data_IF_961625574365
#
_entry.id   IF_961625574365
#
_cell.length_a   1.000
_cell.length_b   1.000
_cell.length_c   1.000
_cell.angle_alpha   90.00
_cell.angle_beta   90.00
_cell.angle_gamma   90.00
#
_symmetry.space_group_name_H-M   'P 1'
#
loop_
_entity.id
_entity.type
_entity.pdbx_description
1 polymer ?
#
# COMPACT_ATOMS: atom_id res chain seq x y z
N UNK A 1 -19.93 -38.68 21.57
CA UNK A 1 -19.31 -37.64 22.47
C UNK A 1 -17.71 -37.53 22.10
N UNK A 2 -17.68 -36.66 21.16
CA UNK A 2 -17.12 -35.56 21.34
C UNK A 2 -15.20 -35.81 22.36
N UNK A 3 -14.33 -35.39 21.43
CA UNK A 3 -14.37 -33.58 21.81
C UNK A 3 -13.21 -33.80 20.12
N UNK A 4 -14.07 -32.25 19.18
CA UNK A 4 -13.16 -31.91 18.18
C UNK A 4 -12.43 -30.60 18.93
N UNK A 5 -11.11 -31.05 19.80
CA UNK A 5 -9.95 -29.84 20.27
C UNK A 5 -9.36 -29.41 18.96
N UNK A 6 -10.58 -28.28 18.14
CA UNK A 6 -9.73 -27.32 16.91
C UNK A 6 -8.86 -26.20 18.66
N UNK A 7 -8.45 -26.73 18.72
CA UNK A 7 -7.05 -25.41 19.85
C UNK A 7 -6.41 -24.73 18.58
N UNK A 8 -6.94 -23.59 18.32
CA UNK A 8 -6.51 -22.45 17.30
C UNK A 8 -7.16 -21.64 18.02
N UNK A 9 -7.02 -21.19 19.44
CA UNK A 9 -7.14 -19.57 19.85
C UNK A 9 -6.01 -18.20 19.12
N UNK A 10 -6.33 -18.63 18.06
CA UNK A 10 -5.23 -17.31 17.31
C UNK A 10 -6.24 -15.99 17.62
N UNK A 11 -5.77 -14.90 18.32
CA UNK A 11 -6.56 -13.56 18.60
C UNK A 11 -7.39 -13.29 17.36
N UNK A 12 -8.26 -13.06 17.40
CA UNK A 12 -9.02 -12.31 16.16
C UNK A 12 -8.63 -10.99 16.06
N UNK A 13 -8.35 -10.15 17.12
CA UNK A 13 -7.64 -8.83 17.28
C UNK A 13 -6.39 -8.83 16.50
N UNK A 14 -5.63 -9.53 16.79
CA UNK A 14 -4.09 -9.35 16.25
C UNK A 14 -4.42 -9.38 14.43
N UNK A 15 -5.35 -10.60 14.34
CA UNK A 15 -5.51 -10.83 12.79
C UNK A 15 -5.76 -9.60 12.10
N UNK A 16 -6.94 -8.87 12.57
CA UNK A 16 -7.97 -7.85 12.80
C UNK A 16 -7.37 -6.67 12.32
N UNK A 17 -6.23 -6.17 13.64
CA UNK A 17 -5.07 -5.18 13.29
C UNK A 17 -4.13 -5.42 12.35
N UNK A 18 -3.71 -6.45 11.65
CA UNK A 18 -2.63 -6.95 11.03
C UNK A 18 -3.79 -6.04 9.58
N UNK A 19 -4.59 -6.82 9.63
CA UNK A 19 -5.50 -6.56 8.15
C UNK A 19 -6.08 -5.15 7.97
N UNK A 20 -5.86 -4.48 9.39
CA UNK A 20 -6.55 -3.09 8.97
C UNK A 20 -5.37 -2.16 8.72
N UNK A 21 -4.01 -2.42 9.00
CA UNK A 21 -2.67 -2.04 9.24
C UNK A 21 -2.52 -2.22 7.44
N UNK A 22 -3.02 -3.32 6.74
CA UNK A 22 -2.44 -3.92 5.34
C UNK A 22 -3.50 -2.98 4.79
N UNK A 23 -4.76 -3.35 5.07
CA UNK A 23 -5.43 -2.36 4.30
C UNK A 23 -5.21 -0.85 3.94
N UNK A 24 -4.80 0.02 5.12
CA UNK A 24 -4.32 1.54 4.95
C UNK A 24 -3.35 1.70 4.47
N UNK A 25 -2.45 0.82 4.58
CA UNK A 25 -0.93 1.10 3.93
C UNK A 25 -1.70 1.28 2.46
N UNK A 26 -2.17 -0.42 2.28
CA UNK A 26 -2.25 -0.09 0.74
C UNK A 26 -3.31 1.29 -0.28
N UNK A 27 -3.81 1.60 0.83
CA UNK A 27 -4.91 2.68 0.27
C UNK A 27 -3.84 3.78 0.64
N UNK A 28 -3.04 3.56 1.81
CA UNK A 28 -1.98 4.98 1.11
C UNK A 28 -0.91 5.18 -0.18
N UNK A 29 -0.32 3.94 -0.35
CA UNK A 29 0.62 3.66 -1.08
C UNK A 29 -0.29 3.64 -3.26
N UNK A 30 -1.59 3.25 -2.99
CA UNK A 30 -1.86 3.38 -4.31
C UNK A 30 -2.79 5.13 -4.35
N UNK A 31 -3.41 6.08 -3.35
CA UNK A 31 -3.00 7.15 -3.68
C UNK A 31 -2.22 7.79 -4.47
N UNK A 32 -0.85 7.43 -3.85
CA UNK A 32 0.63 8.03 -4.70
C UNK A 32 0.85 7.58 -6.05
N UNK A 33 0.68 6.10 -5.70
CA UNK A 33 0.28 5.55 -7.43
C UNK A 33 -0.65 6.03 -8.32
N UNK A 34 -1.42 6.74 -7.84
CA UNK A 34 -2.82 7.30 -8.69
C UNK A 34 -2.17 8.63 -9.53
N UNK A 35 -1.56 9.29 -8.35
CA UNK A 35 -1.04 10.92 -8.59
C UNK A 35 0.41 10.72 -10.10
N UNK A 36 0.90 9.91 -9.47
CA UNK A 36 2.34 9.51 -10.25
C UNK A 36 2.05 8.98 -11.47
N UNK A 37 0.52 8.25 -11.49
CA UNK A 37 0.15 7.98 -13.13
C UNK A 37 -0.35 8.83 -13.71
N UNK A 38 -1.06 9.57 -13.13
CA UNK A 38 -1.72 11.21 -13.53
C UNK A 38 -1.08 11.67 -14.07
N UNK A 39 0.18 12.27 -13.06
CA UNK A 39 1.20 13.07 -13.42
C UNK A 39 2.19 12.37 -14.85
N UNK A 40 2.59 11.27 -15.19
CA UNK A 40 2.96 10.66 -16.22
C UNK A 40 1.92 10.24 -17.64
N UNK A 41 0.91 10.34 -16.90
CA UNK A 41 -0.20 10.16 -18.21
C UNK A 41 -0.41 8.64 -18.75
N UNK A 42 -0.09 8.07 -17.63
CA UNK A 42 -0.37 6.11 -18.02
C UNK A 42 -1.52 5.61 -17.27
N UNK A 43 -2.22 5.62 -18.17
CA UNK A 43 -3.60 5.23 -18.31
C UNK A 43 -3.80 3.95 -17.31
N UNK A 44 -2.65 2.66 -17.88
CA UNK A 44 -2.57 1.68 -17.60
C UNK A 44 -2.52 1.42 -15.63
N UNK A 45 -1.52 1.94 -15.30
CA UNK A 45 -1.05 2.34 -14.03
C UNK A 45 -2.20 3.01 -13.20
N UNK A 46 -2.80 4.09 -13.68
CA UNK A 46 -3.96 4.63 -13.24
C UNK A 46 -5.27 3.81 -12.57
N UNK A 47 -5.68 2.84 -14.19
CA UNK A 47 -6.74 2.01 -13.86
C UNK A 47 -6.05 0.77 -12.92
N UNK A 48 -5.32 0.22 -12.64
CA UNK A 48 -4.48 -0.57 -11.67
C UNK A 48 -4.67 -0.09 -10.13
N UNK A 49 -3.83 1.18 -10.07
CA UNK A 49 -4.31 1.64 -8.90
C UNK A 49 -5.33 1.96 -8.33
N UNK A 50 -6.06 2.79 -8.99
CA UNK A 50 -7.66 2.12 -9.04
C UNK A 50 -8.65 1.07 -8.42
N UNK A 51 -8.15 0.02 -8.70
CA UNK A 51 -8.65 -1.22 -8.78
C UNK A 51 -7.95 -1.56 -7.11
N UNK A 52 -6.63 -1.55 -7.24
CA UNK A 52 -6.22 -1.83 -5.65
C UNK A 52 -6.73 -1.31 -4.61
N UNK A 53 -7.03 0.23 -4.81
CA UNK A 53 -7.27 0.99 -3.52
C UNK A 53 -8.85 1.16 -3.50
N UNK A 54 -9.46 0.54 -4.45
CA UNK A 54 -10.87 0.29 -4.22
C UNK A 54 -10.96 -1.14 -3.23
N UNK A 55 -10.24 -2.28 -3.70
CA UNK A 55 -10.18 -3.32 -2.93
C UNK A 55 -9.54 -2.87 -1.30
N UNK A 56 -8.48 -2.27 -1.55
CA UNK A 56 -8.12 -1.85 0.01
C UNK A 56 -9.08 -0.96 0.67
N UNK A 57 -10.14 -0.34 0.49
CA UNK A 57 -11.32 0.21 0.89
C UNK A 57 -12.25 -0.10 0.88
N UNK A 58 -12.63 -1.58 0.56
CA UNK A 58 -13.65 -2.60 0.93
C UNK A 58 -13.35 -3.51 1.84
N UNK A 59 -11.94 -3.35 1.86
CA UNK A 59 -11.34 -4.33 3.12
C UNK A 59 -11.13 -3.84 4.58
N UNK A 60 -11.22 -2.57 4.56
CA UNK A 60 -10.75 -1.72 5.45
C UNK A 60 -12.44 -0.87 6.02
N UNK A 61 -12.97 -0.83 5.46
CA UNK A 61 -14.84 -0.81 5.67
C UNK A 61 -15.19 -2.28 6.34
N UNK A 62 -15.17 -3.10 5.81
CA UNK A 62 -15.81 -4.73 6.29
C UNK A 62 -14.94 -4.81 7.61
N UNK A 63 -13.65 -4.52 8.05
CA UNK A 63 -13.50 -4.50 9.14
C UNK A 63 -13.66 -3.14 10.33
N UNK A 64 -13.70 -1.76 9.30
CA UNK A 64 -14.39 -0.91 10.33
C UNK A 64 -16.12 -1.02 11.04
N UNK A 65 -16.61 -1.75 10.08
CA UNK A 65 -18.06 -1.71 10.17
C UNK A 65 -18.07 -3.11 11.30
N UNK A 66 -16.99 -4.58 11.62
CA UNK A 66 -17.46 -5.08 12.62
C UNK A 66 -16.43 -4.69 13.92
N UNK A 67 -15.43 -3.88 13.53
CA UNK A 67 -14.73 -3.59 14.62
C UNK A 67 -14.71 -1.82 14.93
N UNK A 68 -15.25 -1.08 15.13
CA UNK A 68 -15.50 0.40 14.70
C UNK A 68 -14.62 0.70 15.77
N UNK A 69 -14.32 0.27 16.90
CA UNK A 69 -13.74 0.65 18.23
C UNK A 69 -11.80 0.43 17.85
N UNK A 70 -11.67 -0.55 17.88
CA UNK A 70 -10.69 -0.97 16.98
C UNK A 70 -9.83 -0.07 16.25
N UNK A 71 -10.89 0.22 15.08
CA UNK A 71 -10.18 1.05 14.20
C UNK A 71 -10.15 2.03 14.55
N UNK A 72 -11.16 2.69 15.25
CA UNK A 72 -10.85 4.33 15.87
C UNK A 72 -9.44 4.20 16.49
N UNK A 73 -9.04 3.45 17.17
CA UNK A 73 -7.77 3.28 18.00
C UNK A 73 -6.77 3.27 17.04
N UNK A 74 -6.61 2.19 16.12
CA UNK A 74 -5.91 2.51 14.92
C UNK A 74 -5.51 3.97 14.38
N UNK A 75 -6.66 4.61 13.86
CA UNK A 75 -6.43 5.74 13.32
C UNK A 75 -5.67 6.69 14.24
N UNK A 76 -6.42 6.31 15.56
CA UNK A 76 -5.68 7.66 16.36
C UNK A 76 -4.34 7.51 16.38
N UNK A 77 -3.88 6.59 17.05
CA UNK A 77 -2.43 5.77 16.18
C UNK A 77 -1.56 6.51 15.15
N UNK A 78 -2.28 6.10 14.22
CA UNK A 78 -1.47 6.87 12.71
C UNK A 78 -1.30 7.81 12.99
N UNK A 79 -2.51 8.99 13.34
CA UNK A 79 -2.74 10.36 12.91
C UNK A 79 -1.54 11.18 14.65
N UNK A 80 -1.16 10.45 15.52
CA UNK A 80 -0.52 10.43 15.90
C UNK A 80 1.20 10.41 15.13
N UNK A 81 1.52 9.46 14.92
CA UNK A 81 2.86 9.33 14.33
C UNK A 81 2.83 9.76 12.91
N UNK A 82 1.87 10.27 11.84
CA UNK A 82 1.63 11.58 11.31
C UNK A 82 2.36 12.94 11.43
N UNK A 83 1.82 12.86 13.28
CA UNK A 83 2.24 14.72 13.35
C UNK A 83 2.95 14.20 14.07
N UNK A 84 3.97 12.95 14.25
CA UNK A 84 5.25 12.82 15.08
C UNK A 84 6.25 13.20 13.52
N UNK A 85 5.77 12.87 12.33
CA UNK A 85 6.66 12.77 11.20
C UNK A 85 7.29 11.21 11.35
N UNK A 86 6.69 10.80 11.75
CA UNK A 86 7.02 9.12 11.76
C UNK A 86 6.49 8.30 10.33
N UNK A 87 5.19 8.98 10.37
CA UNK A 87 4.05 8.23 9.34
C UNK A 87 4.82 8.30 8.02
N UNK A 88 4.39 7.74 6.80
CA UNK A 88 4.91 7.52 5.57
C UNK A 88 5.33 9.04 4.98
N UNK A 89 6.16 9.17 4.34
CA UNK A 89 6.68 10.56 3.61
C UNK A 89 5.88 10.44 2.38
N UNK A 90 4.69 11.21 1.87
CA UNK A 90 4.16 10.77 0.56
C UNK A 90 5.21 11.31 -0.66
N UNK A 91 6.12 12.45 -0.04
CA UNK A 91 7.16 12.75 -0.88
C UNK A 91 8.58 11.96 -0.98
N UNK A 92 8.85 10.92 -0.12
CA UNK A 92 10.16 10.06 -0.29
C UNK A 92 9.73 8.95 -1.82
N UNK A 93 8.55 9.12 -2.30
CA UNK A 93 8.15 8.23 -3.85
C UNK A 93 8.61 9.42 -4.87
N UNK A 94 9.28 10.74 -4.90
CA UNK A 94 9.68 11.11 -6.05
C UNK A 94 11.28 11.31 -6.22
N UNK A 95 12.58 9.95 -5.37
CA UNK A 95 13.56 10.00 -5.71
C UNK A 95 13.66 9.18 -7.00
N UNK A 96 13.37 9.75 -8.15
CA UNK A 96 13.59 9.66 -9.62
C UNK A 96 14.75 8.16 -9.38
N UNK A 97 14.77 7.31 -10.13
CA UNK A 97 16.36 6.52 -10.34
C UNK A 97 15.85 6.28 -12.13
N UNK A 98 15.59 8.09 -12.33
CA UNK A 98 15.99 7.82 -14.20
C UNK A 98 17.77 8.23 -14.03
N UNK A 99 18.33 6.52 -13.98
CA UNK A 99 20.00 7.00 -14.50
C UNK A 99 19.92 5.48 -14.88
N UNK A 100 19.64 4.91 -16.31
CA UNK A 100 20.25 4.45 -17.10
C UNK A 100 19.49 4.11 -18.00
N UNK A 101 19.14 5.00 -19.30
CA UNK A 101 18.66 5.28 -20.29
C UNK A 101 19.09 7.08 -20.76
N UNK A 102 19.63 7.04 -22.18
CA UNK A 102 20.81 6.49 -23.11
C UNK A 102 21.63 7.28 -23.92
N UNK A 103 22.62 7.04 -23.81
CA UNK A 103 23.50 7.56 -24.99
C UNK A 103 23.37 6.63 -26.15
N UNK A 104 23.59 6.49 -27.50
CA UNK A 104 23.48 5.70 -28.35
C UNK A 104 25.15 5.56 -29.11
N UNK A 105 25.51 4.70 -29.72
CA UNK A 105 26.35 4.50 -30.45
C UNK A 105 26.26 3.37 -31.46
N UNK A 106 25.69 3.25 -32.40
CA UNK A 106 25.88 2.13 -33.50
C UNK A 106 26.88 2.52 -34.80
N UNK A 107 28.24 2.16 -34.54
CA UNK A 107 28.91 2.34 -35.43
C UNK A 107 30.09 1.11 -35.30
N UNK A 108 30.17 -0.09 -35.92
CA UNK A 108 30.79 -0.14 -37.03
C UNK A 108 32.41 -0.52 -36.39
N UNK A 109 32.72 -2.04 -36.97
CA UNK A 109 33.76 -3.14 -37.25
C UNK A 109 35.28 -3.05 -36.20
N UNK A 110 35.28 -4.90 -36.18
CA UNK A 110 36.49 -4.90 -36.52
C UNK A 110 38.16 -4.45 -36.54
N UNK A 111 38.98 -4.42 -35.94
CA UNK A 111 40.20 -4.36 -36.47
C UNK A 111 40.98 -6.12 -36.32
N UNK A 112 41.87 -6.18 -37.47
CA UNK A 112 42.57 -7.56 -37.44
C UNK A 112 43.43 -8.24 -36.67
#
# INVERSE_FOLDING_TARGET
MTERETDSGADPFASNAKALKTAFDTMERQAIALKAAEDSGDQLAFDAAVSELRAAQMSFLRIHRRFPAETALYLAQRQAEVVQGLAFDPFSLVVRQDDDFDEPDGARSDPE
#
